data_IF_587472169840
#
_entry.id   IF_587472169840
#
_cell.length_a   1.000
_cell.length_b   1.000
_cell.length_c   1.000
_cell.angle_alpha   90.00
_cell.angle_beta   90.00
_cell.angle_gamma   90.00
#
_symmetry.space_group_name_H-M   'P 1'
#
loop_
_entity.id
_entity.type
_entity.pdbx_description
1 polymer ?
#
# COMPACT_ATOMS: atom_id res chain seq x y z
N UNK A 1 3.43 -20.68 -10.32
CA UNK A 1 2.88 -19.47 -9.48
C UNK A 1 2.78 -18.01 -10.30
N UNK A 2 0.82 -18.39 -9.84
CA UNK A 2 0.90 -16.82 -10.33
C UNK A 2 1.19 -15.83 -9.87
N UNK A 3 1.40 -14.44 -10.58
CA UNK A 3 1.76 -13.30 -10.19
C UNK A 3 0.13 -12.35 -10.38
N UNK A 4 -0.12 -11.86 -8.94
CA UNK A 4 -1.59 -10.98 -8.83
C UNK A 4 -0.97 -9.75 -8.20
N UNK A 5 -1.95 -8.98 -8.80
CA UNK A 5 -1.82 -7.28 -8.80
C UNK A 5 -3.44 -7.26 -8.58
N UNK A 6 -3.65 -6.47 -7.18
CA UNK A 6 -5.13 -6.17 -6.96
C UNK A 6 -6.06 -5.41 -7.94
N UNK A 7 -5.95 -4.48 -8.25
CA UNK A 7 -6.14 -3.49 -9.54
C UNK A 7 -5.72 -4.34 -10.99
N UNK A 8 -4.46 -4.68 -11.18
CA UNK A 8 -4.43 -5.33 -12.57
C UNK A 8 -2.31 -6.18 -12.27
N UNK A 9 -2.29 -6.91 -13.72
CA UNK A 9 -1.29 -7.61 -12.94
C UNK A 9 0.16 -6.76 -13.70
N UNK A 10 0.38 -6.45 -14.65
CA UNK A 10 0.90 -4.87 -15.13
C UNK A 10 0.93 -4.00 -15.96
N UNK A 11 1.08 -2.79 -15.96
CA UNK A 11 1.01 -2.05 -16.61
C UNK A 11 1.74 -0.50 -16.93
N UNK A 12 1.42 0.38 -18.40
CA UNK A 12 2.60 0.94 -18.73
C UNK A 12 2.12 2.14 -18.66
N UNK A 13 0.78 3.00 -18.21
CA UNK A 13 0.32 3.99 -17.70
C UNK A 13 0.03 4.75 -16.45
N UNK A 14 -1.14 4.74 -15.91
CA UNK A 14 -1.07 5.58 -14.78
C UNK A 14 -2.20 4.53 -13.90
N UNK A 15 -1.89 4.27 -13.25
CA UNK A 15 -3.26 4.25 -11.77
C UNK A 15 -3.19 5.17 -10.52
N UNK A 16 -4.26 5.39 -10.79
CA UNK A 16 -4.65 7.07 -9.63
C UNK A 16 -5.49 6.84 -8.82
N UNK A 17 -6.06 7.18 -7.77
CA UNK A 17 -7.40 7.18 -7.04
C UNK A 17 -8.01 5.39 -6.86
N UNK A 18 -7.21 4.55 -6.85
CA UNK A 18 -7.90 3.49 -6.71
C UNK A 18 -7.09 2.52 -5.41
N UNK A 19 -7.88 1.56 -4.86
CA UNK A 19 -7.86 0.83 -3.88
C UNK A 19 -8.10 -0.19 -4.01
N UNK A 20 -7.69 -1.54 -3.11
CA UNK A 20 -8.13 -2.60 -2.97
C UNK A 20 -8.39 -3.13 -1.33
N UNK A 21 -9.33 -3.46 -0.99
CA UNK A 21 -9.84 -3.71 0.04
C UNK A 21 -10.39 -5.43 -0.01
N UNK A 22 -9.97 -6.36 -1.36
CA UNK A 22 -9.75 -7.28 -1.12
C UNK A 22 -8.71 -8.56 -0.83
N UNK A 23 -9.20 -9.30 -0.33
CA UNK A 23 -7.79 -10.12 0.57
C UNK A 23 -7.19 -10.59 -1.18
N UNK A 24 -6.33 -10.86 -1.25
CA UNK A 24 -5.19 -11.44 -2.19
C UNK A 24 -4.26 -12.73 -1.80
N UNK A 25 -5.11 -14.31 -1.66
CA UNK A 25 -4.13 -15.19 -1.44
C UNK A 25 -3.77 -16.15 -2.38
N UNK A 26 -2.67 -16.57 -2.29
CA UNK A 26 -1.86 -17.53 -3.41
C UNK A 26 -1.35 -16.84 -3.84
N UNK A 27 -0.70 -17.88 -5.23
CA UNK A 27 0.37 -17.27 -6.25
C UNK A 27 2.05 -17.31 -5.18
N UNK A 28 2.63 -16.94 -5.97
CA UNK A 28 3.91 -16.87 -5.16
C UNK A 28 4.56 -15.10 -5.10
N UNK A 29 3.80 -13.86 -5.96
CA UNK A 29 4.41 -13.17 -6.16
C UNK A 29 3.02 -12.02 -6.14
N UNK A 30 2.48 -11.44 -5.18
CA UNK A 30 1.33 -10.33 -5.02
C UNK A 30 1.86 -9.10 -4.94
N UNK A 31 1.21 -7.50 -5.77
CA UNK A 31 1.06 -6.81 -5.02
C UNK A 31 -0.21 -6.48 -4.70
N UNK A 32 -0.56 -5.51 -3.67
CA UNK A 32 -1.78 -5.23 -3.11
C UNK A 32 -2.47 -4.14 -4.35
N UNK A 33 -2.08 -3.53 -5.17
CA UNK A 33 -2.53 -2.52 -6.30
C UNK A 33 -2.03 -3.22 -7.45
N UNK A 34 -0.69 -3.67 -7.89
CA UNK A 34 -0.27 -3.96 -8.88
C UNK A 34 1.03 -5.62 -8.74
N UNK A 35 1.41 -5.72 -9.66
CA UNK A 35 2.30 -6.96 -9.21
C UNK A 35 3.24 -6.37 -10.32
N UNK A 36 3.40 -6.05 -11.24
CA UNK A 36 4.54 -5.05 -11.88
C UNK A 36 4.31 -3.36 -12.28
N UNK A 37 4.85 -2.24 -12.03
CA UNK A 37 4.78 -1.38 -12.56
C UNK A 37 5.87 -0.71 -13.71
N UNK A 38 5.78 -0.73 -15.05
CA UNK A 38 6.46 -0.73 -15.85
C UNK A 38 7.50 0.69 -15.75
N UNK A 39 8.53 1.00 -16.52
CA UNK A 39 9.46 2.35 -16.51
C UNK A 39 8.75 3.34 -17.32
N UNK A 40 8.50 3.84 -16.70
CA UNK A 40 7.68 5.64 -16.97
C UNK A 40 6.27 5.46 -16.59
N UNK A 41 5.82 4.19 -15.96
CA UNK A 41 4.26 4.25 -15.71
C UNK A 41 4.44 4.60 -14.10
N UNK A 42 2.83 5.08 -13.76
CA UNK A 42 2.64 5.51 -12.41
C UNK A 42 1.80 5.28 -11.52
N UNK A 43 2.32 4.77 -10.13
CA UNK A 43 0.99 4.67 -9.04
C UNK A 43 0.79 5.53 -8.29
N UNK A 44 -0.37 6.06 -8.05
CA UNK A 44 -0.37 7.16 -7.03
C UNK A 44 -1.75 7.58 -6.25
N UNK A 45 -1.31 8.24 -5.19
CA UNK A 45 -3.06 8.27 -4.58
C UNK A 45 -3.54 6.79 -4.28
N UNK A 46 -3.35 5.66 -4.08
CA UNK A 46 -3.50 4.53 -3.95
C UNK A 46 -3.23 3.75 -2.50
N UNK A 47 -4.54 3.00 -2.08
CA UNK A 47 -4.01 2.29 -0.92
C UNK A 47 -4.71 0.83 -1.14
N UNK A 48 -3.91 0.22 -0.19
CA UNK A 48 -4.35 -1.49 0.21
C UNK A 48 -4.38 -1.16 1.33
N UNK A 49 -5.83 -2.13 1.91
CA UNK A 49 -6.25 -2.36 3.20
C UNK A 49 -6.82 -4.11 3.19
N UNK A 50 -6.73 -4.40 2.12
CA UNK A 50 -6.68 -6.20 1.87
C UNK A 50 -5.91 -6.81 2.08
N UNK A 51 -5.65 -7.94 2.37
CA UNK A 51 -4.61 -9.03 2.81
C UNK A 51 -3.42 -9.16 1.87
N UNK A 52 -2.43 -9.84 1.87
CA UNK A 52 -1.83 -10.08 0.83
C UNK A 52 -1.05 -11.35 1.11
N UNK A 53 -1.08 -12.14 0.98
CA UNK A 53 -0.50 -13.24 1.45
C UNK A 53 -0.29 -14.76 -0.08
N UNK A 54 0.72 -14.92 0.63
CA UNK A 54 0.79 -16.00 -0.22
C UNK A 54 1.94 -17.62 0.33
N UNK A 55 2.18 -18.45 0.35
CA UNK A 55 2.98 -19.50 0.47
C UNK A 55 4.35 -19.30 0.77
N UNK A 56 4.64 -18.79 -0.32
CA UNK A 56 6.57 -18.59 -1.11
C UNK A 56 6.23 -17.25 -1.66
N UNK A 57 7.44 -17.13 -2.36
CA UNK A 57 7.68 -15.82 -2.76
C UNK A 57 7.74 -14.51 -2.15
N UNK A 58 7.15 -13.35 -3.10
CA UNK A 58 7.45 -12.07 -2.36
C UNK A 58 6.19 -11.24 -2.50
N UNK A 59 5.45 -10.87 -1.28
CA UNK A 59 4.06 -10.21 -1.11
C UNK A 59 4.44 -8.77 -0.84
N UNK A 60 3.85 -7.68 -1.58
CA UNK A 60 3.87 -6.48 -1.36
C UNK A 60 2.44 -5.82 -0.77
N UNK A 61 2.39 -4.71 -0.31
CA UNK A 61 1.51 -3.81 -0.13
C UNK A 61 0.81 -3.36 -1.12
N UNK A 62 1.99 -2.36 -2.01
CA UNK A 62 1.17 -1.63 -3.08
C UNK A 62 1.60 -2.61 -4.54
N UNK A 63 2.98 -2.69 -4.60
CA UNK A 63 3.46 -3.33 -5.97
C UNK A 63 4.67 -3.99 -5.24
N UNK A 64 5.12 -5.09 -6.46
CA UNK A 64 6.09 -5.98 -6.29
C UNK A 64 7.06 -5.30 -6.99
N UNK A 65 7.27 -5.58 -7.80
CA UNK A 65 8.12 -4.88 -8.69
C UNK A 65 8.26 -3.26 -9.25
N UNK A 66 8.49 -2.45 -8.91
CA UNK A 66 8.56 -1.27 -9.21
C UNK A 66 10.07 -0.70 -10.51
N UNK A 67 9.57 -0.33 -11.81
CA UNK A 67 10.27 0.18 -12.55
C UNK A 67 10.24 1.49 -13.06
N UNK A 68 8.63 2.15 -12.41
CA UNK A 68 7.69 3.42 -12.85
C UNK A 68 8.32 4.68 -11.40
N UNK A 69 6.99 5.40 -11.12
CA UNK A 69 6.86 5.98 -9.91
C UNK A 69 5.49 5.61 -8.78
N UNK A 70 5.73 5.50 -7.96
CA UNK A 70 5.16 5.15 -6.69
C UNK A 70 4.40 6.50 -5.81
N UNK A 71 4.08 7.17 -6.06
CA UNK A 71 3.59 7.86 -4.89
C UNK A 71 2.65 8.15 -4.01
N UNK A 72 2.48 8.93 -2.88
CA UNK A 72 1.25 9.07 -2.06
C UNK A 72 0.63 7.74 -1.81
N UNK A 73 1.07 6.57 -1.57
CA UNK A 73 0.09 5.70 -1.48
C UNK A 73 0.16 5.39 0.10
N UNK A 74 -0.82 4.33 0.32
CA UNK A 74 -1.10 3.89 2.04
C UNK A 74 -1.37 2.37 1.65
N UNK A 75 -0.75 1.52 2.48
CA UNK A 75 -0.67 -0.05 3.16
C UNK A 75 -1.09 -0.24 4.65
N UNK A 76 -2.15 -0.25 4.64
CA UNK A 76 -2.83 -0.75 6.23
C UNK A 76 -3.24 -2.26 5.91
N UNK A 77 -3.12 -2.64 5.21
CA UNK A 77 -3.50 -4.35 5.01
C UNK A 77 -2.46 -5.27 5.44
N UNK A 78 -3.23 -6.90 6.11
CA UNK A 78 -1.78 -7.73 6.48
C UNK A 78 -0.74 -8.38 5.21
N UNK A 79 0.51 -7.83 5.12
CA UNK A 79 1.22 -8.71 4.54
C UNK A 79 1.77 -9.50 5.33
N UNK A 80 2.22 -10.84 3.84
CA UNK A 80 2.81 -11.82 4.55
C UNK A 80 3.29 -13.01 3.49
N UNK A 81 4.10 -13.64 3.82
CA UNK A 81 4.57 -14.68 3.05
C UNK A 81 5.22 -16.06 4.03
N UNK A 82 4.76 -17.21 4.11
CA UNK A 82 5.39 -17.82 4.96
C UNK A 82 6.71 -18.73 4.80
N UNK A 83 7.22 -18.81 3.37
CA UNK A 83 8.48 -19.26 2.74
C UNK A 83 9.61 -17.89 1.42
N UNK A 84 8.74 -16.92 2.27
CA UNK A 84 9.33 -15.97 1.31
C UNK A 84 9.76 -14.20 1.99
N UNK A 85 9.56 -13.22 1.65
CA UNK A 85 9.70 -12.19 1.44
C UNK A 85 7.83 -11.21 1.73
N UNK A 86 7.82 -10.38 2.46
CA UNK A 86 6.95 -9.61 2.74
C UNK A 86 7.45 -7.86 2.77
N UNK A 87 6.53 -7.12 1.91
CA UNK A 87 6.89 -5.79 2.32
C UNK A 87 6.07 -4.81 1.92
N UNK A 88 5.54 -3.96 3.02
CA UNK A 88 4.43 -2.65 3.07
C UNK A 88 3.91 -1.92 1.78
N UNK A 89 5.20 -1.88 1.05
CA UNK A 89 5.05 -0.96 0.16
C UNK A 89 5.32 -1.88 -1.70
N UNK A 90 6.52 -1.88 -1.33
CA UNK A 90 7.41 -2.41 -2.51
C UNK A 90 8.23 -3.63 -2.58
N UNK A 91 8.16 -4.76 -2.84
CA UNK A 91 9.09 -5.86 -2.82
C UNK A 91 10.62 -6.07 -3.47
N UNK A 92 10.47 -4.92 -4.73
CA UNK A 92 11.75 -4.70 -5.58
C UNK A 92 11.47 -3.57 -6.30
N UNK A 93 11.92 -2.57 -6.04
CA UNK A 93 12.01 -1.29 -6.51
C UNK A 93 13.28 -1.22 -7.14
N UNK A 94 13.16 -0.53 -8.62
CA UNK A 94 14.22 -0.13 -9.52
C UNK A 94 14.45 1.58 -9.71
N UNK A 95 12.68 1.41 -9.60
CA UNK A 95 12.71 3.14 -10.00
C UNK A 95 12.08 4.29 -9.33
N UNK A 96 11.14 4.67 -8.67
CA UNK A 96 10.84 5.94 -7.97
C UNK A 96 9.58 5.51 -6.88
N UNK A 97 9.99 5.87 -5.09
CA UNK A 97 9.06 5.57 -4.66
C UNK A 97 9.44 7.06 -3.58
N UNK A 98 8.20 8.08 -3.84
CA UNK A 98 8.16 9.08 -2.47
C UNK A 98 6.58 9.03 -1.66
N UNK A 99 6.55 9.76 -0.31
CA UNK A 99 5.54 9.91 0.30
C UNK A 99 4.87 8.94 0.39
N UNK A 100 5.20 7.29 0.78
CA UNK A 100 4.50 6.25 1.13
C UNK A 100 4.53 5.72 2.08
N UNK A 101 3.50 4.83 2.93
CA UNK A 101 3.35 4.68 4.25
C UNK A 101 2.81 3.13 4.76
N UNK A 102 3.38 2.98 5.65
CA UNK A 102 3.48 1.45 5.74
C UNK A 102 2.31 0.98 7.38
N UNK A 103 1.37 0.74 7.78
CA UNK A 103 0.63 0.53 8.92
C UNK A 103 1.78 -0.74 10.07
N UNK A 104 3.03 0.07 10.69
CA UNK A 104 3.47 -1.11 11.42
C UNK A 104 2.58 -1.54 12.61
N UNK A 105 1.83 -0.85 13.25
CA UNK A 105 0.82 -1.69 14.19
C UNK A 105 0.23 -3.43 13.31
N UNK A 106 0.18 -3.01 12.02
CA UNK A 106 -0.33 -4.59 11.53
C UNK A 106 -0.01 -5.36 10.95
N UNK A 107 1.61 -4.53 10.92
CA UNK A 107 2.85 -5.58 9.97
C UNK A 107 4.01 -5.64 10.54
N UNK A 108 3.83 -5.18 12.31
CA UNK A 108 4.68 -4.75 13.00
C UNK A 108 6.68 -4.79 11.72
N UNK A 109 7.53 -5.86 12.16
CA UNK A 109 8.64 -5.50 11.78
C UNK A 109 8.69 -5.27 10.28
N UNK A 110 8.08 -5.66 9.39
CA UNK A 110 8.04 -5.53 8.21
C UNK A 110 8.30 -4.42 7.54
N UNK A 111 9.70 -4.06 7.00
CA UNK A 111 9.79 -3.04 5.76
C UNK A 111 9.52 -3.03 4.84
N UNK A 112 9.27 -1.34 4.74
CA UNK A 112 8.24 -0.76 3.51
C UNK A 112 8.69 -0.58 2.43
N UNK A 113 10.13 -1.11 2.13
CA UNK A 113 10.47 -1.13 1.01
C UNK A 113 11.84 -2.06 0.49
N UNK A 114 11.55 -3.18 -0.11
CA UNK A 114 12.84 -4.38 -0.51
C UNK A 114 13.99 -2.79 -1.75
N UNK A 115 15.01 -3.50 -1.48
CA UNK A 115 15.95 -3.10 -2.12
C UNK A 115 16.17 -3.91 -3.56
N UNK A 116 16.19 -2.93 -4.60
CA UNK A 116 16.17 -3.79 -5.48
C UNK A 116 17.51 -4.51 -5.42
N UNK A 117 17.95 -5.53 -6.85
CA UNK A 117 18.75 -6.54 -6.90
C UNK A 117 20.12 -5.65 -6.87
N UNK A 118 19.90 -4.14 -7.59
CA UNK A 118 21.01 -3.58 -8.08
C UNK A 118 20.85 -2.54 -7.35
N UNK A 119 20.46 -2.21 -6.32
CA UNK A 119 20.21 -0.68 -5.63
C UNK A 119 20.04 0.56 -6.40
N UNK A 120 19.59 0.45 -7.98
CA UNK A 120 19.23 1.56 -8.28
C UNK A 120 17.98 2.65 -8.50
N UNK A 121 17.21 1.44 -7.39
CA UNK A 121 15.99 2.42 -7.03
C UNK A 121 15.82 3.58 -6.06
N UNK A 122 15.31 4.60 -6.42
CA UNK A 122 15.19 5.39 -4.73
C UNK A 122 13.72 5.72 -3.99
N UNK A 123 14.28 5.65 -2.84
CA UNK A 123 13.16 6.18 -2.00
C UNK A 123 13.28 7.63 -1.30
N UNK A 124 12.40 8.26 -1.07
CA UNK A 124 12.10 9.01 -0.12
C UNK A 124 10.89 9.62 0.55
N UNK A 125 11.18 9.61 1.41
CA UNK A 125 9.76 9.42 2.68
C UNK A 125 9.28 8.31 2.68
N UNK A 126 9.56 7.04 2.38
CA UNK A 126 8.76 5.91 2.80
C UNK A 126 8.97 5.35 3.93
N UNK A 127 8.09 5.44 4.75
CA UNK A 127 8.09 5.29 6.30
C UNK A 127 6.85 4.38 6.59
N UNK A 128 7.44 3.93 8.17
CA UNK A 128 6.22 3.04 8.62
C UNK A 128 5.49 3.85 9.81
N UNK A 129 4.33 3.72 10.04
CA UNK A 129 3.49 4.28 10.90
C UNK A 129 2.68 3.63 12.02
N UNK A 130 2.17 4.15 12.98
CA UNK A 130 1.68 2.99 13.66
C UNK A 130 -0.01 3.79 13.26
N UNK A 131 -0.78 2.99 13.38
CA UNK A 131 -1.72 2.95 13.18
C UNK A 131 -2.84 4.41 13.48
N UNK A 132 -2.29 4.80 15.16
CA UNK A 132 -2.48 5.90 15.59
C UNK A 132 -2.26 7.70 14.74
N UNK A 133 -1.13 7.00 14.57
CA UNK A 133 -0.16 8.11 13.73
C UNK A 133 -1.02 8.35 12.52
N UNK A 134 -1.45 6.91 11.44
CA UNK A 134 -2.19 7.08 10.29
C UNK A 134 -3.49 7.64 10.80
N UNK A 135 -3.95 7.54 11.52
CA UNK A 135 -5.85 7.95 11.88
C UNK A 135 -5.96 8.69 12.78
N UNK A 136 -4.77 10.02 12.73
CA UNK A 136 -5.32 10.72 14.48
C UNK A 136 -6.13 12.42 13.90
N UNK A 137 -6.63 12.17 12.58
CA UNK A 137 -7.63 13.28 12.11
C UNK A 137 -7.06 14.05 11.65
N UNK A 138 -5.95 13.62 10.66
CA UNK A 138 -4.86 15.09 9.95
C UNK A 138 -4.06 14.28 8.99
N UNK A 139 -3.73 15.25 7.83
CA UNK A 139 -2.99 14.38 7.01
C UNK A 139 -1.28 15.09 7.16
N UNK A 140 -1.22 16.28 8.03
CA UNK A 140 0.12 16.35 8.34
C UNK A 140 1.19 16.05 8.69
N UNK A 141 0.80 14.58 8.90
CA UNK A 141 2.08 13.64 9.04
C UNK A 141 2.28 12.53 8.29
N UNK A 142 1.48 12.85 6.81
CA UNK A 142 1.31 12.36 5.92
C UNK A 142 2.10 13.41 4.47
N UNK A 143 3.14 13.52 4.66
CA UNK A 143 3.79 14.27 3.27
C UNK A 143 3.25 14.14 2.03
N UNK A 144 2.82 14.80 0.78
CA UNK A 144 2.23 14.39 0.04
C UNK A 144 0.17 13.95 -0.29
N UNK A 145 0.10 13.54 0.61
CA UNK A 145 -1.18 13.75 0.72
C UNK A 145 -2.01 15.17 1.03
N UNK A 146 -2.53 15.41 0.33
CA UNK A 146 -3.27 16.25 0.10
C UNK A 146 -5.11 16.22 0.32
N UNK A 147 -5.82 17.11 1.04
CA UNK A 147 -7.16 16.96 1.35
C UNK A 147 -8.04 17.15 0.08
N UNK A 148 -7.56 17.52 -1.03
CA UNK A 148 -8.00 17.42 -2.31
C UNK A 148 -8.97 15.97 -2.99
N UNK A 149 -7.39 14.54 -2.43
CA UNK A 149 -7.80 13.56 -2.73
C UNK A 149 -7.80 13.09 -1.70
N UNK A 150 -7.46 13.16 -0.41
CA UNK A 150 -7.72 12.44 0.73
C UNK A 150 -8.47 12.67 1.70
N UNK A 151 -9.60 11.95 2.69
CA UNK A 151 -9.68 12.38 3.32
C UNK A 151 -9.31 11.63 4.81
N UNK A 152 -9.44 12.95 5.80
CA UNK A 152 -8.74 12.18 7.19
C UNK A 152 -9.54 11.20 7.92
N UNK A 153 -8.61 10.10 8.81
CA UNK A 153 -8.82 9.32 9.43
C UNK A 153 -9.18 9.79 10.87
N UNK A 154 -9.80 8.93 11.66
CA UNK A 154 -10.36 9.33 13.01
C UNK A 154 -9.53 7.62 13.48
N UNK A 155 -8.57 7.97 14.97
CA UNK A 155 -8.38 6.71 15.68
C UNK A 155 -9.05 6.68 16.85
N UNK A 156 -9.49 5.61 16.99
CA UNK A 156 -10.06 5.12 18.78
C UNK A 156 -8.96 4.35 19.69
N UNK A 157 -8.30 5.09 20.48
CA UNK A 157 -7.48 4.22 21.49
C UNK A 157 -8.40 2.93 22.24
N UNK A 158 -9.47 3.22 22.28
CA UNK A 158 -10.41 1.96 23.54
C UNK A 158 -10.51 0.70 22.17
N UNK A 159 -10.50 0.76 21.11
CA UNK A 159 -10.75 -0.73 20.31
C UNK A 159 -9.02 -1.21 20.26
N UNK A 160 -8.92 -2.39 20.40
CA UNK A 160 -7.98 -3.07 19.70
C UNK A 160 -7.86 -3.57 18.70
N UNK A 161 -7.27 -3.39 17.21
CA UNK A 161 -7.63 -3.95 16.14
C UNK A 161 -7.64 -5.58 16.25
N UNK A 162 -8.75 -6.14 15.89
CA UNK A 162 -9.01 -7.78 16.15
C UNK A 162 -7.64 -8.13 14.75
N UNK A 163 -6.74 -9.11 14.69
CA UNK A 163 -5.80 -9.80 13.60
C UNK A 163 -6.43 -9.94 12.86
N UNK A 164 -6.43 -9.30 11.57
CA UNK A 164 -6.20 -9.84 10.23
C UNK A 164 -7.99 -9.44 9.58
N UNK A 165 -8.96 -9.21 10.06
CA UNK A 165 -10.17 -8.81 10.01
C UNK A 165 -10.63 -7.02 9.98
N UNK A 166 -11.18 -6.31 8.89
CA UNK A 166 -12.04 -5.37 8.78
C UNK A 166 -13.48 -5.50 9.72
N UNK A 167 -13.53 -6.37 10.89
CA UNK A 167 -15.02 -6.82 11.67
C UNK A 167 -14.88 -5.69 12.73
N UNK A 168 -15.75 -4.78 12.62
CA UNK A 168 -16.34 -3.64 13.54
C UNK A 168 -14.72 -2.42 13.38
N UNK A 169 -14.89 -1.73 12.82
CA UNK A 169 -14.12 -0.71 12.51
C UNK A 169 -14.15 0.28 13.93
N UNK A 170 -13.55 0.41 14.64
CA UNK A 170 -12.50 1.86 15.50
C UNK A 170 -12.01 2.65 14.74
N UNK A 171 -11.20 2.61 13.44
CA UNK A 171 -9.98 3.19 13.17
C UNK A 171 -10.66 3.40 11.43
N UNK A 172 -10.46 4.62 11.60
CA UNK A 172 -10.89 5.05 10.10
C UNK A 172 -9.50 5.60 9.39
N UNK A 173 -8.34 4.82 8.58
CA UNK A 173 -7.84 5.38 7.94
C UNK A 173 -7.86 6.44 6.73
N UNK A 174 -7.21 7.41 6.40
CA UNK A 174 -6.94 8.10 5.28
C UNK A 174 -7.91 7.49 4.27
N UNK A 175 -8.55 7.76 3.54
CA UNK A 175 -9.45 7.23 2.41
C UNK A 175 -9.11 8.43 1.42
N UNK A 176 -9.59 7.61 0.08
CA UNK A 176 -9.74 8.96 -1.03
C UNK A 176 -11.08 9.76 -0.98
N UNK A 177 -11.19 10.39 -0.91
CA UNK A 177 -11.95 11.37 -1.41
C UNK A 177 -13.37 11.30 -2.37
N UNK A 178 -14.57 11.16 -2.30
CA UNK A 178 -15.46 10.18 -2.90
C UNK A 178 -15.27 11.10 -4.23
N UNK A 179 -15.14 11.01 -5.38
CA UNK A 179 -15.19 11.39 -6.48
C UNK A 179 -16.93 12.07 -7.01
N UNK A 180 -17.13 13.13 -6.50
CA UNK A 180 -18.54 14.03 -6.51
C UNK A 180 -18.89 13.68 -8.04
N UNK A 181 -19.88 12.72 -8.96
CA UNK A 181 -20.00 12.96 -9.85
C UNK A 181 -20.76 14.05 -9.46
N UNK A 182 -20.35 15.02 -10.79
CA UNK A 182 -21.44 16.07 -10.86
C UNK A 182 -21.97 15.28 -12.43
N UNK A 183 -23.25 14.92 -11.92
CA UNK A 183 -24.42 14.76 -13.23
C UNK A 183 -23.95 15.89 -14.12
N UNK A 184 -23.72 15.62 -15.79
CA UNK A 184 -23.51 16.58 -16.58
C UNK A 184 -25.38 16.53 -17.09
#
# INVERSE_FOLDING_TARGET
>A
GGQVGGICESHSGKISKCYNMADIVGGGFNGGICNKNDSGATIENCYNGGKVAAAYGTNSGICKNNSGTISCCLNFGEISSESGSAYGICGTNIGNITNCYNDKSVNGEIIACGDGFTGIGSTTNVNRKTTAELCNGSLNNLDGFDESVWSVGSYNPTVTPKEGRFGAQTYTYPKLTAVTKTAA
#
